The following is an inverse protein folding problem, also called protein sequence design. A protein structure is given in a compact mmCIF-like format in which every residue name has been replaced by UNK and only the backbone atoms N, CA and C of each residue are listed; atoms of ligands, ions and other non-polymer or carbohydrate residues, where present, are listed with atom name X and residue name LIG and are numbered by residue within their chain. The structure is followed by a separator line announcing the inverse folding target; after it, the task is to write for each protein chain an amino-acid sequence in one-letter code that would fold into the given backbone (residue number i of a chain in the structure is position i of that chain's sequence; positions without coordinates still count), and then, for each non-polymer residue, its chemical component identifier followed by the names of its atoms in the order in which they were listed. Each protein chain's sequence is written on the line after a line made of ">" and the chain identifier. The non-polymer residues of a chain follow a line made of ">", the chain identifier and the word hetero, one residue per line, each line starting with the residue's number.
data_IF_545110776738
#
_entry.id   IF_545110776738
#
_cell.length_a   1.000
_cell.length_b   1.000
_cell.length_c   1.000
_cell.angle_alpha   90.00
_cell.angle_beta   90.00
_cell.angle_gamma   90.00
#
_symmetry.space_group_name_H-M   'P 1'
#
loop_
_entity.id
_entity.type
_entity.pdbx_description
1 polymer ?
#
# COMPACT_ATOMS: atom_id res chain seq x y z
N UNK A 1 -6.72 28.37 2.52
CA UNK A 1 -5.51 27.37 2.05
C UNK A 1 -4.95 26.70 3.53
N UNK A 2 -4.21 26.64 4.24
CA UNK A 2 -3.91 26.43 5.42
C UNK A 2 -4.66 25.33 6.57
N UNK A 3 -5.86 25.54 6.35
CA UNK A 3 -7.28 24.68 6.93
C UNK A 3 -7.30 23.19 6.30
N UNK A 4 -6.96 23.48 5.06
CA UNK A 4 -7.41 22.29 3.49
C UNK A 4 -6.07 21.57 4.22
N UNK A 5 -4.60 22.13 4.13
CA UNK A 5 -3.64 21.22 4.33
C UNK A 5 -3.59 20.67 5.50
N UNK A 6 -4.03 20.93 6.96
CA UNK A 6 -4.44 20.53 8.56
C UNK A 6 -5.42 19.32 8.20
N UNK A 7 -6.35 19.44 7.71
CA UNK A 7 -7.29 18.23 7.17
C UNK A 7 -6.44 17.30 6.18
N UNK A 8 -6.04 17.45 5.22
CA UNK A 8 -5.29 16.83 4.47
C UNK A 8 -4.19 15.52 5.19
N UNK A 9 -3.75 16.49 5.72
CA UNK A 9 -2.15 15.60 6.61
C UNK A 9 -2.83 15.16 7.76
N UNK A 10 -3.70 15.59 8.56
CA UNK A 10 -4.79 14.13 9.31
C UNK A 10 -4.99 12.79 9.07
N UNK A 11 -6.06 13.16 7.63
CA UNK A 11 -6.21 12.02 6.49
C UNK A 11 -4.99 11.20 6.17
N UNK A 12 -3.99 11.67 5.81
CA UNK A 12 -2.91 11.48 5.25
C UNK A 12 -2.00 10.22 6.74
N UNK A 13 -1.71 10.86 8.06
CA UNK A 13 -1.25 10.70 8.60
C UNK A 13 -2.13 9.14 9.37
N UNK A 14 -3.54 9.35 9.45
CA UNK A 14 -4.11 7.79 9.21
C UNK A 14 -3.94 6.38 8.50
N UNK A 15 -4.32 7.56 7.32
CA UNK A 15 -3.84 6.34 6.17
C UNK A 15 -2.64 5.74 6.25
N UNK A 16 -1.37 6.23 6.67
CA UNK A 16 -0.54 6.26 6.37
C UNK A 16 0.05 5.29 8.19
N UNK A 17 -0.86 5.26 8.85
CA UNK A 17 -0.57 5.01 10.43
C UNK A 17 -1.86 3.31 9.81
N UNK A 18 -2.75 3.36 9.33
CA UNK A 18 -3.54 2.29 8.93
C UNK A 18 -2.21 1.35 8.04
N UNK A 19 -1.98 1.40 7.05
CA UNK A 19 -0.77 0.92 5.99
C UNK A 19 0.47 0.34 7.08
N UNK A 20 0.65 1.01 8.06
CA UNK A 20 1.88 0.07 8.60
C UNK A 20 1.34 -0.85 9.81
N UNK A 21 0.30 -0.78 10.03
CA UNK A 21 0.28 -1.80 10.92
C UNK A 21 -0.75 -2.78 10.35
N UNK A 22 -1.52 -2.40 9.63
CA UNK A 22 -2.08 -3.39 8.70
C UNK A 22 -1.28 -4.52 8.46
N UNK A 23 -0.42 -4.56 7.54
CA UNK A 23 0.59 -5.93 6.67
C UNK A 23 1.41 -6.23 8.55
N UNK A 24 1.99 -5.54 9.34
CA UNK A 24 1.87 -6.84 10.49
C UNK A 24 1.63 -7.16 11.28
N UNK A 25 0.42 -6.92 11.44
CA UNK A 25 -0.96 -7.78 12.24
C UNK A 25 -1.64 -8.99 11.34
N UNK A 26 -1.44 -9.12 9.82
CA UNK A 26 -2.11 -9.92 9.03
C UNK A 26 -1.14 -10.93 8.91
N UNK A 27 0.36 -10.65 8.74
CA UNK A 27 1.82 -11.61 8.72
C UNK A 27 1.52 -12.56 10.46
N UNK A 28 1.35 -11.64 11.57
CA UNK A 28 1.11 -12.04 12.61
C UNK A 28 0.02 -13.08 12.62
N UNK A 29 -1.25 -12.46 12.37
CA UNK A 29 -1.82 -13.72 12.66
C UNK A 29 -2.12 -14.93 11.42
N UNK A 30 -1.69 -15.28 10.48
CA UNK A 30 -1.34 -16.09 9.24
C UNK A 30 -1.14 -16.95 9.26
N UNK A 31 0.61 -16.53 9.57
CA UNK A 31 2.09 -17.45 10.11
C UNK A 31 2.35 -17.68 11.50
N UNK A 32 1.83 -16.96 12.48
CA UNK A 32 2.42 -17.22 13.96
C UNK A 32 3.98 -16.51 13.81
N UNK A 33 4.01 -15.97 15.14
CA UNK A 33 4.98 -15.15 15.48
C UNK A 33 6.80 -15.60 15.25
N UNK A 34 6.42 -16.81 15.04
CA UNK A 34 8.04 -17.60 14.93
C UNK A 34 9.34 -17.28 14.02
N UNK A 35 8.82 -16.91 12.78
CA UNK A 35 9.20 -16.74 11.35
C UNK A 35 8.81 -15.20 10.92
N UNK A 36 7.79 -14.38 11.59
CA UNK A 36 7.95 -12.82 11.57
C UNK A 36 8.59 -12.48 10.66
N UNK A 37 9.96 -12.38 11.11
CA UNK A 37 10.76 -11.24 10.86
C UNK A 37 11.47 -11.35 9.43
N UNK A 38 11.47 -12.80 9.16
CA UNK A 38 11.87 -13.17 8.06
C UNK A 38 10.90 -13.25 6.70
N UNK A 39 9.59 -13.37 6.96
CA UNK A 39 8.65 -12.95 5.84
C UNK A 39 8.14 -11.75 6.23
N UNK A 40 8.08 -10.73 7.13
CA UNK A 40 7.79 -9.62 6.96
C UNK A 40 8.86 -9.04 5.86
N UNK A 41 10.81 -9.09 6.22
CA UNK A 41 11.75 -8.62 5.58
C UNK A 41 11.75 -8.84 3.93
N UNK A 42 10.79 -10.16 3.60
CA UNK A 42 10.44 -10.07 2.39
C UNK A 42 9.53 -9.70 1.58
N UNK A 43 8.76 -9.45 2.63
CA UNK A 43 7.36 -8.19 2.32
C UNK A 43 8.15 -7.10 1.80
N UNK A 44 8.90 -6.80 2.73
CA UNK A 44 9.34 -5.34 2.69
C UNK A 44 10.12 -4.85 1.35
N UNK A 45 11.08 -6.22 0.79
CA UNK A 45 11.99 -6.35 -0.40
C UNK A 45 10.93 -5.99 -1.77
N UNK A 46 9.27 -6.42 -1.35
CA UNK A 46 8.07 -6.00 -2.70
C UNK A 46 7.58 -4.77 -2.59
N UNK A 47 7.51 -4.25 -1.25
CA UNK A 47 7.27 -2.88 -1.12
C UNK A 47 8.48 -1.97 -1.68
N UNK A 48 9.74 -2.06 -1.20
CA UNK A 48 10.91 -1.54 -1.70
C UNK A 48 10.63 -1.21 -2.79
N UNK A 49 10.56 -2.59 -3.84
CA UNK A 49 10.59 -2.77 -5.16
C UNK A 49 9.38 -2.05 -6.28
N UNK A 50 8.16 -1.89 -6.08
CA UNK A 50 7.34 -1.80 -5.93
C UNK A 50 7.26 0.29 -5.64
N UNK A 51 7.87 0.76 -4.80
CA UNK A 51 8.60 1.95 -4.71
C UNK A 51 9.08 2.04 -6.05
N UNK A 52 10.05 2.16 -6.09
CA UNK A 52 11.44 1.80 -7.00
C UNK A 52 10.86 2.10 -8.65
N UNK A 53 9.99 0.79 -8.55
CA UNK A 53 9.28 0.54 -9.80
C UNK A 53 8.61 1.90 -10.14
N UNK A 54 7.59 2.47 -9.08
CA UNK A 54 6.62 3.05 -9.29
C UNK A 54 6.81 4.52 -9.24
N UNK A 55 7.85 5.18 -8.73
CA UNK A 55 8.47 6.40 -8.97
C UNK A 55 8.42 7.01 -9.92
N UNK A 56 9.79 6.08 -11.03
CA UNK A 56 10.11 6.46 -12.56
C UNK A 56 8.95 6.50 -13.20
N UNK A 57 8.21 5.30 -13.42
CA UNK A 57 7.00 4.73 -14.15
C UNK A 57 5.94 6.26 -13.98
N UNK A 58 5.78 6.49 -12.79
CA UNK A 58 4.90 8.11 -12.77
C UNK A 58 5.60 9.31 -13.58
N UNK A 59 7.11 9.22 -13.03
CA UNK A 59 7.27 10.04 -14.18
C UNK A 59 7.33 10.31 -15.82
N UNK A 60 7.90 8.69 -15.76
CA UNK A 60 8.05 8.41 -17.19
C UNK A 60 6.03 8.70 -17.95
N UNK A 61 4.97 8.43 -17.15
CA UNK A 61 3.56 8.45 -17.42
C UNK A 61 2.97 10.12 -18.04
N UNK A 62 3.91 11.12 -16.62
CA UNK A 62 3.91 12.36 -16.55
C UNK A 62 4.48 13.20 -18.08
N UNK A 63 5.76 12.71 -18.54
CA UNK A 63 6.42 13.12 -19.16
C UNK A 63 5.69 13.16 -20.90
N UNK A 64 5.58 11.54 -20.89
CA UNK A 64 4.53 11.45 -22.14
C UNK A 64 2.99 12.06 -22.28
N UNK A 65 2.75 12.12 -21.04
CA UNK A 65 0.99 13.19 -21.15
C UNK A 65 0.56 13.82 -21.01
N UNK A 66 1.52 14.61 -19.97
CA UNK A 66 1.80 16.15 -19.70
C UNK A 66 0.63 16.13 -18.62
N UNK A 67 -0.10 15.05 -18.23
CA UNK A 67 -1.07 15.52 -16.86
C UNK A 67 -1.12 13.63 -16.29
N UNK A 68 -1.46 14.03 -15.06
CA UNK A 68 -0.81 13.28 -13.95
C UNK A 68 -2.46 11.94 -14.12
N UNK A 69 -3.24 12.60 -14.73
CA UNK A 69 -4.50 11.84 -14.57
C UNK A 69 -4.44 10.16 -14.77
N UNK A 70 -3.96 9.80 -15.87
CA UNK A 70 -3.39 8.47 -16.24
C UNK A 70 -2.97 7.45 -15.37
N UNK A 71 -1.84 8.03 -14.53
CA UNK A 71 -1.27 7.59 -13.34
C UNK A 71 -1.94 7.11 -12.58
N UNK A 72 -2.70 8.16 -11.59
CA UNK A 72 -3.30 8.26 -11.06
C UNK A 72 -4.76 7.12 -10.92
N UNK A 73 -5.19 6.80 -12.64
CA UNK A 73 -6.05 5.87 -12.47
C UNK A 73 -5.66 4.57 -12.41
N UNK A 74 -4.31 4.46 -12.84
CA UNK A 74 -3.49 3.75 -12.82
C UNK A 74 -3.15 2.91 -11.62
N UNK A 75 -2.83 3.89 -10.40
CA UNK A 75 -2.70 3.50 -8.85
C UNK A 75 -3.91 3.46 -8.32
N UNK A 76 -4.70 4.26 -8.49
CA UNK A 76 -6.54 3.45 -8.41
C UNK A 76 -6.89 1.96 -8.40
N UNK A 77 -6.37 1.58 -9.57
CA UNK A 77 -6.52 0.46 -9.84
C UNK A 77 -6.05 -0.67 -9.13
N UNK A 78 -4.53 -0.16 -8.85
CA UNK A 78 -3.44 -1.42 -8.49
C UNK A 78 -4.26 -1.14 -7.01
N UNK A 79 -4.58 -0.16 -6.20
CA UNK A 79 -4.90 -0.21 -4.39
C UNK A 79 -5.89 -0.93 -4.85
N UNK A 80 -7.38 -0.96 -5.64
CA UNK A 80 -8.04 -1.70 -5.57
C UNK A 80 -8.23 -3.17 -5.75
N UNK A 81 -7.15 -3.77 -6.63
CA UNK A 81 -6.59 -5.07 -6.19
C UNK A 81 -6.12 -5.57 -4.81
N UNK A 82 -4.81 -4.93 -4.93
CA UNK A 82 -4.35 -5.17 -3.63
C UNK A 82 -5.37 -4.94 -2.52
N UNK A 83 -6.31 -4.05 -2.00
CA UNK A 83 -7.48 -4.22 -1.47
C UNK A 83 -8.56 -5.72 -1.33
N UNK A 84 -8.59 -6.03 -2.44
CA UNK A 84 -9.49 -7.00 -2.71
C UNK A 84 -8.71 -8.46 -2.41
N UNK A 85 -6.97 -8.32 -2.64
CA UNK A 85 -6.25 -9.72 -2.77
C UNK A 85 -6.00 -9.56 -0.98
N UNK A 86 -6.03 -8.41 -0.40
CA UNK A 86 -5.85 -8.44 0.75
C UNK A 86 -7.00 -8.59 1.96
N UNK A 87 -8.08 -8.25 1.30
CA UNK A 87 -9.81 -8.63 2.00
C UNK A 87 -10.22 -10.23 1.73
N UNK A 88 -9.59 -10.75 0.67
CA UNK A 88 -9.88 -12.21 0.63
C UNK A 88 -8.96 -12.81 1.37
N UNK A 89 -7.58 -12.37 1.93
CA UNK A 89 -6.87 -13.26 2.07
C UNK A 89 -7.16 -12.97 3.97
N UNK A 90 -8.16 -12.10 4.22
CA UNK A 90 -8.34 -11.68 5.44
C UNK A 90 -9.54 -12.43 6.01
N UNK A 91 -10.26 -12.75 4.86
CA UNK A 91 -11.78 -13.53 4.91
C UNK A 91 -11.22 -14.86 5.11
N UNK A 92 -9.94 -15.58 4.80
CA UNK A 92 -9.59 -17.10 4.65
C UNK A 92 -9.31 -17.08 5.75
N UNK A 93 -7.87 -16.15 6.46
CA UNK A 93 -7.63 -16.18 7.90
C UNK A 93 -8.88 -16.92 9.02
N UNK A 94 -9.63 -15.72 8.70
CA UNK A 94 -11.02 -15.99 10.15
C UNK A 94 -11.65 -17.64 9.66
N UNK A 95 -11.59 -17.50 8.97
CA UNK A 95 -12.62 -19.05 7.85
C UNK A 95 -11.74 -20.51 8.86
N UNK A 96 -10.37 -20.34 9.88
CA UNK A 96 -9.83 -21.33 10.14
C UNK A 96 -9.46 -21.02 11.62
#
# INVERSE_FOLDING_TARGET
>A
WMWLAVVFSILFGFSIAVRTVLPPLMTARVLGQKHFAVIYGFLNIFTTLGTAVGVPLSGFIYDWTKSYSLAFALYIGLCIIAAVLGYAVLVRSMKK
#
